data_IF_549140344711
#
_entry.id   IF_549140344711
#
_cell.length_a   1.000
_cell.length_b   1.000
_cell.length_c   1.000
_cell.angle_alpha   90.00
_cell.angle_beta   90.00
_cell.angle_gamma   90.00
#
_symmetry.space_group_name_H-M   'P 1'
#
loop_
_entity.id
_entity.type
_entity.pdbx_description
1 polymer ?
#
# COMPACT_ATOMS: atom_id res chain seq x y z
N UNK A 1 -42.64 20.15 23.45
CA UNK A 1 -42.43 18.39 23.31
C UNK A 1 -41.74 17.55 22.20
N UNK A 2 -42.55 18.10 20.83
CA UNK A 2 -42.14 16.82 19.76
C UNK A 2 -40.80 17.73 18.62
N UNK A 3 -41.00 19.00 19.11
CA UNK A 3 -39.58 19.92 18.69
C UNK A 3 -38.40 19.92 19.06
N UNK A 4 -38.00 19.38 20.42
CA UNK A 4 -37.07 18.92 21.08
C UNK A 4 -36.19 17.34 21.05
N UNK A 5 -37.60 16.64 20.65
CA UNK A 5 -37.32 15.02 20.02
C UNK A 5 -36.92 15.01 18.91
N UNK A 6 -36.99 16.14 18.11
CA UNK A 6 -36.64 16.40 16.22
C UNK A 6 -35.48 16.77 16.56
N UNK A 7 -34.84 17.44 17.21
CA UNK A 7 -33.39 18.09 16.93
C UNK A 7 -33.06 16.85 17.71
N UNK A 8 -32.98 16.29 19.01
CA UNK A 8 -32.27 15.18 19.49
C UNK A 8 -32.23 13.93 18.35
N UNK A 9 -33.24 13.47 17.88
CA UNK A 9 -33.32 12.49 16.80
C UNK A 9 -32.30 13.07 15.66
N UNK A 10 -32.24 14.29 14.94
CA UNK A 10 -31.24 14.74 13.89
C UNK A 10 -29.95 15.09 14.60
N UNK A 11 -29.92 15.46 15.79
CA UNK A 11 -28.21 15.01 16.17
C UNK A 11 -28.04 13.71 15.96
N UNK A 12 -28.48 13.13 16.72
CA UNK A 12 -28.32 11.31 16.82
C UNK A 12 -27.83 10.73 15.51
N UNK A 13 -28.77 11.46 14.58
CA UNK A 13 -28.38 10.51 13.11
C UNK A 13 -27.28 11.44 13.12
N UNK A 14 -26.87 12.45 13.04
CA UNK A 14 -25.62 13.20 12.37
C UNK A 14 -24.32 12.97 12.87
N UNK A 15 -24.40 12.21 14.55
CA UNK A 15 -23.36 11.94 15.17
C UNK A 15 -22.85 10.53 14.66
N UNK A 16 -24.13 9.83 14.59
CA UNK A 16 -23.97 8.42 13.94
C UNK A 16 -23.64 8.34 12.67
N UNK A 17 -23.80 9.02 11.70
CA UNK A 17 -23.56 8.98 10.30
C UNK A 17 -21.78 9.24 10.17
N UNK A 18 -21.66 10.37 11.41
CA UNK A 18 -20.00 11.09 10.82
C UNK A 18 -19.49 10.03 11.87
N UNK A 19 -19.85 9.65 12.66
CA UNK A 19 -19.06 8.19 13.49
C UNK A 19 -19.09 7.13 12.43
N UNK A 20 -19.91 6.28 11.27
CA UNK A 20 -19.39 5.78 10.52
C UNK A 20 -18.89 5.82 9.59
N UNK A 21 -18.66 7.48 8.99
CA UNK A 21 -17.82 7.67 8.26
C UNK A 21 -16.40 7.87 8.60
N UNK A 22 -15.95 8.27 10.03
CA UNK A 22 -14.93 7.83 10.63
C UNK A 22 -14.29 6.73 10.66
N UNK A 23 -15.10 5.69 11.00
CA UNK A 23 -14.55 4.29 10.81
C UNK A 23 -14.44 3.49 9.66
N UNK A 24 -14.95 4.18 8.50
CA UNK A 24 -14.64 3.61 7.22
C UNK A 24 -13.45 4.52 6.79
N UNK A 25 -13.21 5.91 7.10
CA UNK A 25 -11.65 6.38 6.70
C UNK A 25 -10.69 5.51 7.03
N UNK A 26 -10.83 4.97 8.62
CA UNK A 26 -10.19 4.06 8.75
C UNK A 26 -9.75 2.62 8.41
N UNK A 27 -11.11 2.01 8.45
CA UNK A 27 -10.85 1.39 7.71
C UNK A 27 -10.05 0.88 6.21
N UNK A 28 -10.46 1.94 5.39
CA UNK A 28 -9.64 2.19 4.29
C UNK A 28 -8.13 2.04 4.28
N UNK A 29 -7.52 3.08 5.53
CA UNK A 29 -6.56 3.56 5.20
C UNK A 29 -5.98 2.04 6.21
N UNK A 30 -6.17 1.81 7.38
CA UNK A 30 -5.85 0.43 7.94
C UNK A 30 -5.47 -0.99 6.54
N UNK A 31 -6.76 -1.13 5.89
CA UNK A 31 -6.60 -2.21 4.90
C UNK A 31 -5.62 -2.14 3.96
N UNK A 32 -5.20 -0.63 3.27
CA UNK A 32 -3.94 -0.08 2.32
C UNK A 32 -2.63 -0.61 3.14
N UNK A 33 -3.05 -0.13 4.41
CA UNK A 33 -1.42 -0.30 4.91
C UNK A 33 -1.12 -1.48 4.78
N UNK A 34 -2.34 -2.48 5.86
CA UNK A 34 -2.14 -4.05 5.65
C UNK A 34 -1.99 -4.37 3.87
N UNK A 35 -2.53 -4.10 2.52
CA UNK A 35 -2.39 -4.40 1.69
C UNK A 35 -0.41 -3.76 1.10
N UNK A 36 -0.15 -2.72 1.47
CA UNK A 36 1.43 -2.63 1.76
C UNK A 36 2.17 -3.51 2.09
N UNK A 37 1.96 -4.11 3.38
CA UNK A 37 2.49 -5.41 3.98
C UNK A 37 2.44 -6.43 2.99
N UNK A 38 1.55 -6.95 2.66
CA UNK A 38 1.03 -7.74 1.17
C UNK A 38 2.12 -7.59 0.34
N UNK A 39 2.18 -7.00 -0.28
CA UNK A 39 2.50 -6.24 -1.34
C UNK A 39 4.13 -6.30 -1.17
N UNK A 40 4.80 -5.86 -0.70
CA UNK A 40 6.04 -5.14 -0.36
C UNK A 40 7.01 -5.64 1.18
N UNK A 41 6.71 -5.92 2.24
CA UNK A 41 6.88 -6.03 3.61
C UNK A 41 7.27 -7.49 3.80
N UNK A 42 5.86 -8.38 3.69
CA UNK A 42 5.76 -9.09 5.01
C UNK A 42 6.14 -10.69 3.81
N UNK A 43 7.21 -11.25 3.82
CA UNK A 43 7.50 -12.49 3.51
C UNK A 43 7.41 -13.96 4.61
N UNK A 44 7.11 -14.56 3.50
CA UNK A 44 6.56 -15.71 4.14
C UNK A 44 7.61 -16.80 3.70
N UNK A 45 8.25 -17.08 4.91
CA UNK A 45 9.97 -17.89 4.69
C UNK A 45 9.27 -19.40 5.36
N UNK A 46 9.76 -20.34 4.44
CA UNK A 46 9.59 -21.78 5.26
C UNK A 46 10.78 -22.51 4.74
N UNK A 47 11.21 -23.37 5.17
CA UNK A 47 12.34 -23.92 5.52
C UNK A 47 12.44 -25.75 3.99
N UNK A 48 13.09 -25.94 4.40
CA UNK A 48 12.68 -27.64 2.99
C UNK A 48 11.65 -28.51 3.54
N UNK A 49 11.73 -28.54 4.77
CA UNK A 49 10.59 -29.56 5.72
C UNK A 49 9.03 -28.65 5.29
N UNK A 50 9.16 -27.46 4.34
CA UNK A 50 7.36 -26.67 5.00
C UNK A 50 6.98 -26.24 5.94
N UNK A 51 8.01 -26.16 7.16
CA UNK A 51 8.16 -25.52 8.59
C UNK A 51 8.20 -23.73 8.23
N UNK A 52 7.20 -23.32 8.64
CA UNK A 52 7.91 -21.57 9.03
C UNK A 52 8.84 -20.99 9.78
N UNK A 53 10.18 -20.64 9.21
CA UNK A 53 11.40 -20.19 9.70
C UNK A 53 10.86 -18.94 10.11
N UNK A 54 9.67 -17.85 10.30
CA UNK A 54 8.71 -16.65 10.94
C UNK A 54 8.71 -17.01 12.22
N UNK A 55 9.48 -16.90 13.64
CA UNK A 55 8.55 -17.64 14.33
C UNK A 55 8.16 -16.22 15.45
N UNK A 56 8.54 -15.19 14.75
CA UNK A 56 7.82 -13.82 15.99
C UNK A 56 8.04 -12.61 14.48
N UNK A 57 7.68 -11.47 15.47
CA UNK A 57 7.89 -10.02 14.91
C UNK A 57 9.52 -9.51 14.30
N UNK A 58 10.54 -10.15 15.15
CA UNK A 58 11.84 -10.17 14.89
C UNK A 58 12.18 -10.79 13.41
N UNK A 59 11.60 -11.65 12.81
CA UNK A 59 11.70 -12.13 11.92
C UNK A 59 10.54 -12.49 10.80
N UNK A 60 9.44 -11.72 11.12
CA UNK A 60 8.07 -11.14 10.12
C UNK A 60 7.99 -9.78 10.63
N UNK A 61 8.30 -9.06 9.23
CA UNK A 61 8.21 -7.48 9.80
C UNK A 61 6.87 -7.47 8.84
N UNK A 62 5.98 -6.53 9.47
CA UNK A 62 4.69 -5.71 9.42
C UNK A 62 4.79 -4.50 9.18
N UNK A 63 3.96 -3.80 8.21
CA UNK A 63 4.61 -2.15 8.59
C UNK A 63 4.26 -1.33 9.41
N UNK A 64 5.11 -0.99 9.70
CA UNK A 64 6.02 0.30 10.81
C UNK A 64 5.17 1.81 10.20
N UNK A 65 4.99 2.50 11.45
CA UNK A 65 4.83 4.15 10.88
C UNK A 65 5.92 4.82 9.25
N UNK A 66 6.92 3.82 9.40
CA UNK A 66 7.82 4.79 8.29
C UNK A 66 7.78 3.49 6.91
N UNK A 67 6.94 2.87 6.86
CA UNK A 67 6.17 1.91 5.52
C UNK A 67 4.86 3.15 4.98
N UNK A 68 4.39 4.10 5.86
CA UNK A 68 3.00 4.72 5.62
C UNK A 68 3.34 5.73 4.41
N UNK A 69 2.77 6.10 3.42
CA UNK A 69 2.91 7.41 2.16
C UNK A 69 3.10 8.74 3.24
N UNK A 70 4.16 9.65 2.79
CA UNK A 70 4.03 10.34 3.93
C UNK A 70 2.83 11.61 3.06
N UNK A 71 2.71 11.31 2.19
CA UNK A 71 0.98 12.09 1.84
C UNK A 71 0.12 10.83 1.55
N UNK A 72 -0.37 10.99 2.32
CA UNK A 72 -1.75 9.71 2.15
C UNK A 72 -3.21 10.69 2.62
N UNK A 73 -3.58 10.62 0.89
CA UNK A 73 -5.12 11.70 0.94
C UNK A 73 -6.60 10.57 0.55
N UNK A 74 -6.98 10.31 1.43
CA UNK A 74 -8.49 9.69 1.25
C UNK A 74 -9.36 10.47 1.54
N UNK A 75 -10.55 10.35 0.59
CA UNK A 75 -11.74 10.74 0.48
C UNK A 75 -12.71 9.67 0.26
N UNK A 76 -14.03 9.75 0.58
CA UNK A 76 -14.81 8.89 0.39
C UNK A 76 -16.36 9.54 -0.71
N UNK A 77 -16.51 8.51 -1.72
CA UNK A 77 -17.03 9.44 -2.68
C UNK A 77 -18.79 9.19 -2.41
N UNK A 78 -19.59 10.41 -2.61
CA UNK A 78 -20.32 10.60 -1.78
C UNK A 78 -21.43 9.83 -3.21
N UNK A 79 -21.84 8.84 -2.71
CA UNK A 79 -22.75 7.95 -4.36
C UNK A 79 -24.04 8.72 -4.34
N UNK A 80 -24.82 9.27 -3.44
CA UNK A 80 -26.15 10.15 -3.68
C UNK A 80 -27.23 8.54 -2.69
N UNK A 81 -28.39 8.63 -2.93
CA UNK A 81 -29.34 7.87 -2.66
C UNK A 81 -29.20 6.14 -3.23
N UNK A 82 -29.41 4.96 -2.92
CA UNK A 82 -29.02 4.12 -3.31
C UNK A 82 -30.15 2.93 -2.53
N UNK A 83 -31.65 2.67 -2.88
CA UNK A 83 -32.90 1.89 -2.57
C UNK A 83 -32.49 0.39 -1.97
N UNK A 84 -31.54 -0.23 -2.91
CA UNK A 84 -31.39 -1.58 -2.88
C UNK A 84 -30.09 -1.99 -1.32
N UNK A 85 -29.70 -0.93 -0.64
CA UNK A 85 -28.73 -1.14 0.29
C UNK A 85 -29.28 -0.37 1.41
N UNK A 86 -28.78 -1.24 2.69
CA UNK A 86 -29.08 -0.54 3.81
C UNK A 86 -28.72 0.67 4.00
N UNK A 87 -29.43 1.53 4.30
CA UNK A 87 -28.72 3.14 4.69
C UNK A 87 -27.95 3.61 3.65
N UNK A 88 -27.85 3.04 2.48
CA UNK A 88 -27.30 3.31 0.70
C UNK A 88 -25.56 3.46 1.33
N UNK A 89 -25.45 2.42 1.83
CA UNK A 89 -24.08 1.75 2.63
C UNK A 89 -23.62 1.35 1.56
N UNK A 90 -21.96 0.60 1.41
CA UNK A 90 -21.54 -0.23 1.12
C UNK A 90 -20.18 -0.90 1.66
N UNK A 91 -20.45 -2.23 2.11
CA UNK A 91 -18.92 -2.82 2.38
C UNK A 91 -17.27 -2.15 1.98
N UNK A 92 -16.64 -1.61 2.38
CA UNK A 92 -15.34 -1.18 2.18
C UNK A 92 -13.91 -1.50 3.00
N UNK A 93 -14.03 -2.67 3.69
CA UNK A 93 -13.39 -3.23 4.49
C UNK A 93 -12.04 -3.83 3.63
N UNK A 94 -12.36 -4.87 2.14
CA UNK A 94 -11.56 -5.90 1.62
C UNK A 94 -10.93 -4.89 0.69
N UNK A 95 -12.28 -4.28 -0.05
CA UNK A 95 -11.48 -3.47 -1.24
C UNK A 95 -10.25 -2.16 -1.31
N UNK A 96 -10.00 -1.75 -0.45
CA UNK A 96 -8.71 -1.04 -0.11
C UNK A 96 -7.40 -2.01 -0.43
N UNK A 97 -7.72 -3.19 0.63
CA UNK A 97 -5.77 -3.85 0.41
C UNK A 97 -5.84 -3.89 -0.83
N UNK A 98 -6.28 -4.20 -1.93
CA UNK A 98 -5.96 -4.53 -3.14
C UNK A 98 -5.26 -3.26 -3.92
N UNK A 99 -5.94 -1.87 -3.60
CA UNK A 99 -5.48 -1.22 -3.68
C UNK A 99 -3.95 -0.78 -3.50
N UNK A 100 -3.24 -1.02 -2.59
CA UNK A 100 -1.95 -1.15 -2.78
C UNK A 100 -1.03 -2.05 -3.43
N UNK A 101 -1.93 -2.93 -4.73
CA UNK A 101 -1.11 -3.35 -5.73
C UNK A 101 -0.68 -1.72 -6.78
N UNK A 102 -1.11 -1.04 -6.37
CA UNK A 102 -0.76 0.11 -7.14
C UNK A 102 0.71 0.63 -6.68
N UNK A 103 1.31 0.53 -5.31
CA UNK A 103 2.71 0.73 -4.67
C UNK A 103 3.56 -0.58 -5.61
N UNK A 104 3.15 -1.85 -5.85
CA UNK A 104 3.90 -2.68 -6.39
C UNK A 104 4.02 -2.43 -7.81
N UNK A 105 2.73 -1.88 -7.84
CA UNK A 105 3.17 -1.79 -9.18
C UNK A 105 4.02 -0.29 -10.20
N UNK A 106 3.86 0.87 -9.30
CA UNK A 106 4.82 1.81 -9.56
C UNK A 106 6.13 1.51 -9.07
N UNK A 107 7.20 0.42 -8.20
CA UNK A 107 7.93 -0.01 -7.53
C UNK A 107 8.39 -0.58 -8.80
N UNK A 108 7.95 -1.33 -9.60
CA UNK A 108 7.96 -2.02 -11.18
C UNK A 108 8.14 -0.97 -11.88
N UNK A 109 7.40 -0.04 -12.36
CA UNK A 109 7.74 1.07 -13.34
C UNK A 109 9.14 2.09 -12.49
N UNK A 110 9.64 2.08 -11.38
CA UNK A 110 10.53 2.88 -11.04
C UNK A 110 12.03 2.21 -11.37
N UNK A 111 11.95 0.49 -11.04
CA UNK A 111 13.02 -0.52 -11.66
C UNK A 111 13.65 0.15 -13.08
N UNK A 112 11.61 -0.17 -13.87
CA UNK A 112 12.21 -0.22 -15.44
C UNK A 112 12.84 1.24 -15.82
N UNK A 113 12.23 2.00 -15.18
CA UNK A 113 12.97 3.28 -15.47
C UNK A 113 14.65 4.00 -15.20
N UNK A 114 14.78 3.25 -14.28
CA UNK A 114 16.51 2.89 -13.50
C UNK A 114 17.41 2.03 -14.17
N UNK A 115 16.81 1.31 -15.04
CA UNK A 115 17.26 0.22 -16.24
C UNK A 115 17.32 1.40 -17.37
N UNK A 116 16.42 1.47 -17.93
CA UNK A 116 16.62 2.27 -18.93
C UNK A 116 17.56 3.29 -18.97
N UNK A 117 17.77 4.34 -18.10
CA UNK A 117 18.85 5.28 -17.55
C UNK A 117 20.05 4.81 -17.94
N UNK A 118 20.15 3.45 -17.09
CA UNK A 118 21.64 2.85 -17.93
C UNK A 118 22.21 2.65 -18.62
N UNK A 119 20.96 1.41 -19.41
CA UNK A 119 21.19 1.14 -20.99
C UNK A 119 21.57 2.25 -22.15
N UNK A 120 21.30 3.38 -21.70
CA UNK A 120 21.79 5.12 -22.14
C UNK A 120 23.21 5.17 -22.61
N UNK A 121 23.53 4.75 -20.77
CA UNK A 121 25.15 4.22 -20.74
C UNK A 121 25.67 3.43 -20.98
N UNK A 122 25.59 2.25 -21.24
CA UNK A 122 25.83 1.11 -21.55
C UNK A 122 25.84 0.41 -22.69
N UNK A 123 25.75 0.19 -24.04
CA UNK A 123 25.45 -0.53 -24.65
C UNK A 123 25.23 -2.28 -24.51
N UNK A 124 24.44 -2.32 -23.26
CA UNK A 124 24.38 -3.84 -23.19
C UNK A 124 23.09 -4.08 -22.40
N UNK A 125 22.43 -4.68 -23.49
CA UNK A 125 21.12 -5.32 -23.40
C UNK A 125 20.55 -6.33 -22.65
N UNK A 126 19.90 -5.75 -21.25
CA UNK A 126 18.91 -6.21 -20.41
C UNK A 126 17.72 -6.38 -21.10
N UNK A 127 17.35 -7.49 -20.97
CA UNK A 127 15.82 -7.82 -21.58
C UNK A 127 14.90 -6.60 -20.69
N UNK A 128 13.99 -5.94 -21.97
CA UNK A 128 13.15 -5.31 -21.17
C UNK A 128 12.46 -5.24 -20.47
N UNK A 129 11.96 -6.52 -20.39
CA UNK A 129 10.93 -7.48 -19.41
C UNK A 129 11.41 -7.81 -18.45
N UNK A 130 11.10 -7.92 -16.48
CA UNK A 130 11.45 -8.65 -16.21
C UNK A 130 10.11 -8.89 -15.48
N UNK A 131 10.01 -9.85 -14.54
CA UNK A 131 9.39 -10.16 -13.99
C UNK A 131 9.71 -9.48 -11.95
N UNK A 132 8.49 -8.99 -11.69
CA UNK A 132 8.91 -8.54 -10.55
C UNK A 132 7.71 -9.52 -9.56
N UNK A 133 8.16 -10.32 -8.29
CA UNK A 133 7.08 -11.17 -7.68
C UNK A 133 6.93 -10.70 -6.55
N UNK A 134 5.99 -10.87 -5.70
CA UNK A 134 5.25 -11.01 -4.65
C UNK A 134 5.58 -11.20 -3.28
N UNK A 135 6.29 -10.89 -2.18
CA UNK A 135 6.69 -9.37 -2.11
C UNK A 135 7.57 -8.41 -2.64
N UNK A 136 7.45 -7.53 -3.05
CA UNK A 136 9.11 -7.16 -3.89
C UNK A 136 9.50 -6.54 -2.49
N UNK A 137 10.43 -7.31 -1.83
CA UNK A 137 11.08 -6.71 -0.97
C UNK A 137 12.63 -6.41 -1.17
N UNK A 138 12.80 -5.44 -0.37
CA UNK A 138 14.41 -4.24 -0.25
C UNK A 138 15.26 -5.16 -1.31
N UNK A 139 15.97 -6.36 -1.24
CA UNK A 139 16.64 -6.82 -1.47
C UNK A 139 16.65 -7.35 -2.82
N UNK A 140 15.35 -7.99 -3.30
CA UNK A 140 15.16 -8.23 -4.55
C UNK A 140 14.91 -6.95 -5.75
N UNK A 141 14.05 -6.09 -5.28
CA UNK A 141 14.13 -4.99 -5.75
C UNK A 141 15.82 -4.12 -5.98
N UNK A 142 16.86 -4.30 -5.15
CA UNK A 142 18.69 -3.30 -5.37
C UNK A 142 18.58 -4.63 -6.81
N UNK A 143 18.74 -5.50 -6.09
CA UNK A 143 19.18 -6.84 -7.47
C UNK A 143 18.51 -6.22 -8.85
N UNK A 144 17.24 -5.89 -8.68
CA UNK A 144 16.51 -6.32 -10.32
C UNK A 144 16.83 -4.73 -10.80
N UNK A 145 17.63 -3.54 -9.70
CA UNK A 145 17.76 -2.42 -9.65
C UNK A 145 19.26 -2.26 -10.55
N UNK A 146 19.52 -3.43 -10.19
CA UNK A 146 21.65 -3.37 -10.30
C UNK A 146 21.70 -2.52 -9.27
N UNK A 147 22.78 -3.82 -8.21
CA UNK A 147 23.77 -3.64 -7.26
C UNK A 147 24.31 -2.30 -7.49
N UNK A 148 25.66 -1.89 -8.72
CA UNK A 148 26.43 -1.29 -9.08
C UNK A 148 25.76 0.75 -9.81
N UNK A 149 24.40 -0.23 -9.52
CA UNK A 149 23.90 1.40 -9.65
C UNK A 149 24.00 2.33 -8.71
N UNK A 150 23.19 1.52 -7.52
CA UNK A 150 23.70 2.46 -6.50
C UNK A 150 24.96 2.92 -5.86
N UNK A 151 26.02 2.31 -5.79
CA UNK A 151 27.63 2.80 -5.66
C UNK A 151 27.21 3.92 -6.59
N UNK A 152 27.43 4.16 -8.06
CA UNK A 152 27.60 5.00 -8.87
C UNK A 152 26.71 6.07 -8.33
N UNK A 153 25.44 6.21 -8.45
CA UNK A 153 25.07 7.00 -7.58
C UNK A 153 24.93 7.75 -6.50
N UNK A 154 25.50 6.90 -5.18
CA UNK A 154 26.31 7.54 -4.36
C UNK A 154 27.85 8.07 -4.54
N UNK A 155 28.15 7.85 -5.35
CA UNK A 155 29.66 8.64 -5.88
C UNK A 155 29.14 9.24 -6.42
N UNK A 156 28.23 9.98 -7.43
CA UNK A 156 27.51 11.11 -7.87
C UNK A 156 27.17 11.81 -7.21
N UNK A 157 26.84 11.80 -5.60
CA UNK A 157 26.32 12.33 -4.67
C UNK A 157 27.82 12.94 -3.65
N UNK A 158 28.86 12.02 -3.55
CA UNK A 158 29.54 12.55 -2.73
C UNK A 158 30.71 12.98 -3.49
N UNK A 159 30.85 13.25 -4.65
CA UNK A 159 31.57 14.32 -5.50
C UNK A 159 30.64 16.23 -5.62
N UNK A 160 29.74 16.03 -5.33
CA UNK A 160 29.05 17.56 -5.02
C UNK A 160 29.55 18.26 -3.76
#
# INVERSE_FOLDING_TARGET
MCHLLLVLLARYTYILTYLILCSLLFQVEGAFVQGIGYFMNEEYVTNSDGLLVSDGTWTYKIPTVDTIPKQFNVKLLNSGFHKKRVLSSKASGEPPLLLAASVHCATREAIRAAREEYHCSRSGSSPPFFDLEVPAIMPTVKELCGLDNVEKYLESICSK
#
